data_IF_834484193044
#
_entry.id   IF_834484193044
#
_cell.length_a   1.000
_cell.length_b   1.000
_cell.length_c   1.000
_cell.angle_alpha   90.00
_cell.angle_beta   90.00
_cell.angle_gamma   90.00
#
_symmetry.space_group_name_H-M   'P 1'
#
loop_
_entity.id
_entity.type
_entity.pdbx_description
1 polymer ?
#
# COMPACT_ATOMS: atom_id res chain seq x y z
N UNK A 1 5.45 37.71 70.05
CA UNK A 1 5.42 37.86 68.77
C UNK A 1 5.48 35.96 68.70
N UNK A 2 4.21 35.09 68.23
CA UNK A 2 4.55 34.08 67.62
C UNK A 2 4.77 33.49 66.06
N UNK A 3 5.45 33.85 65.79
CA UNK A 3 5.82 33.68 63.96
C UNK A 3 4.86 32.32 63.55
N UNK A 4 3.88 32.49 63.04
CA UNK A 4 3.03 31.42 62.08
C UNK A 4 3.57 31.24 60.96
N UNK A 5 4.60 30.01 60.58
CA UNK A 5 5.15 29.32 59.07
C UNK A 5 3.95 29.12 58.76
N UNK A 6 3.32 29.75 57.73
CA UNK A 6 2.30 28.72 56.20
C UNK A 6 3.43 28.00 55.53
N UNK A 7 3.73 26.88 55.22
CA UNK A 7 4.09 26.18 54.63
C UNK A 7 3.00 25.72 53.31
N UNK A 8 3.04 26.69 52.30
CA UNK A 8 2.49 26.71 50.96
C UNK A 8 2.96 25.18 50.31
N UNK A 9 2.47 23.76 50.49
CA UNK A 9 2.48 23.01 49.26
C UNK A 9 1.77 23.36 48.31
N UNK A 10 3.06 23.35 47.30
CA UNK A 10 2.76 23.41 45.60
C UNK A 10 2.74 21.99 45.34
N UNK A 11 1.12 21.05 44.83
CA UNK A 11 0.52 20.33 44.41
C UNK A 11 1.36 20.27 43.24
N UNK A 12 2.42 19.70 42.70
CA UNK A 12 2.55 19.86 40.59
C UNK A 12 1.59 18.83 40.98
N UNK A 13 0.68 18.54 39.95
CA UNK A 13 0.10 17.60 39.56
C UNK A 13 0.80 17.45 38.29
N UNK A 14 1.49 16.40 38.17
CA UNK A 14 1.98 15.93 36.88
C UNK A 14 1.56 14.99 36.20
N UNK A 15 0.05 15.63 35.12
CA UNK A 15 -0.26 15.09 34.14
C UNK A 15 0.67 14.45 33.26
N UNK A 16 0.72 13.30 33.79
CA UNK A 16 1.28 12.33 32.84
C UNK A 16 0.69 12.52 31.49
N UNK A 17 1.08 12.85 30.38
CA UNK A 17 0.02 12.30 29.21
C UNK A 17 0.12 11.27 28.75
N UNK A 18 -0.76 10.13 29.22
CA UNK A 18 -0.85 8.65 29.04
C UNK A 18 -0.84 8.69 27.99
N UNK A 19 -0.08 8.09 26.67
CA UNK A 19 -0.20 7.58 25.40
C UNK A 19 -1.20 6.25 25.59
N UNK A 20 -1.88 6.16 24.70
CA UNK A 20 -2.57 5.25 24.67
C UNK A 20 -2.72 4.49 23.12
N UNK A 21 -2.16 3.21 23.10
CA UNK A 21 -2.32 2.38 21.69
C UNK A 21 -3.77 2.21 21.61
N UNK A 22 -3.51 2.52 19.97
CA UNK A 22 -4.89 2.56 19.37
C UNK A 22 -4.62 1.80 18.05
N UNK A 23 -5.78 0.90 17.82
CA UNK A 23 -5.99 -0.31 16.71
C UNK A 23 -7.28 0.12 15.53
N UNK A 24 -6.79 0.59 14.65
CA UNK A 24 -7.61 0.43 13.54
C UNK A 24 -7.12 -0.81 12.72
N UNK A 25 -8.57 -0.93 12.24
CA UNK A 25 -8.59 -2.09 10.98
C UNK A 25 -9.60 -2.20 10.36
N UNK A 26 -9.83 -2.69 9.06
CA UNK A 26 -10.51 -2.54 7.98
C UNK A 26 -10.50 -3.34 6.93
N UNK A 27 -11.12 -3.00 5.78
CA UNK A 27 -10.81 -4.23 4.12
C UNK A 27 -10.20 -2.86 3.54
N UNK A 28 -9.18 -2.97 2.49
CA UNK A 28 -8.95 -1.92 1.80
C UNK A 28 -8.26 -2.33 0.66
N UNK A 29 -8.45 -2.30 -0.97
CA UNK A 29 -7.38 -2.38 -1.64
C UNK A 29 -7.66 -4.21 -2.20
N UNK A 30 -8.64 -4.47 -1.74
CA UNK A 30 -8.79 -6.11 -1.67
C UNK A 30 -8.14 -7.17 -0.72
N UNK A 31 -7.72 -6.19 0.62
CA UNK A 31 -7.02 -7.09 1.41
C UNK A 31 -7.31 -6.31 2.31
N UNK A 32 -6.55 -6.45 3.72
CA UNK A 32 -7.21 -6.12 5.14
C UNK A 32 -5.87 -5.10 5.43
N UNK A 33 -6.11 -4.05 6.01
CA UNK A 33 -5.66 -2.81 6.87
C UNK A 33 -5.47 -3.38 8.52
N UNK A 34 -4.66 -3.06 9.15
CA UNK A 34 -3.93 -3.19 10.37
C UNK A 34 -3.01 -1.71 10.74
N UNK A 35 -3.63 -0.82 11.75
CA UNK A 35 -2.83 0.26 12.03
C UNK A 35 -2.89 0.40 13.27
N UNK A 36 -1.55 0.31 14.14
CA UNK A 36 -1.41 0.32 15.69
C UNK A 36 -0.82 1.80 15.89
N UNK A 37 -0.95 2.76 16.93
CA UNK A 37 -0.54 3.88 17.49
C UNK A 37 -0.38 4.03 18.38
N UNK A 38 0.43 5.04 19.07
CA UNK A 38 0.30 5.64 20.48
C UNK A 38 -0.45 6.93 20.45
N UNK A 39 -1.29 7.04 20.69
CA UNK A 39 -2.09 8.36 20.70
C UNK A 39 -2.57 9.14 22.38
N UNK A 40 -2.20 10.22 22.21
CA UNK A 40 -2.64 10.65 23.69
C UNK A 40 -4.25 11.02 23.73
N UNK A 41 -4.62 10.13 25.11
CA UNK A 41 -5.63 10.30 25.48
C UNK A 41 -6.56 9.45 25.03
N UNK A 42 -5.82 8.21 24.05
CA UNK A 42 -6.51 7.51 22.98
C UNK A 42 -7.34 7.94 21.70
N UNK A 43 -7.15 8.98 21.12
CA UNK A 43 -8.08 9.24 19.86
C UNK A 43 -7.37 8.52 19.26
N UNK A 44 -8.47 8.27 18.23
CA UNK A 44 -8.38 7.28 17.01
C UNK A 44 -8.80 8.30 15.98
N UNK A 45 -7.73 7.66 14.75
CA UNK A 45 -8.25 8.58 13.61
C UNK A 45 -8.61 7.65 12.36
N UNK A 46 -9.71 6.86 12.89
CA UNK A 46 -10.30 5.74 12.00
C UNK A 46 -10.76 6.68 10.56
N UNK A 47 -11.79 7.37 10.81
CA UNK A 47 -12.51 7.96 9.87
C UNK A 47 -11.51 8.77 8.93
N UNK A 48 -10.74 8.99 9.05
CA UNK A 48 -9.30 10.19 8.34
C UNK A 48 -8.60 8.64 7.11
N UNK A 49 -8.47 7.90 8.30
CA UNK A 49 -7.54 6.93 7.87
C UNK A 49 -8.36 6.12 6.52
N UNK A 50 -10.06 5.73 6.71
CA UNK A 50 -10.83 5.70 5.86
C UNK A 50 -11.10 6.10 4.47
N UNK A 51 -11.15 7.43 5.44
CA UNK A 51 -11.09 8.85 3.96
C UNK A 51 -10.12 8.65 2.84
N UNK A 52 -8.98 8.66 3.69
CA UNK A 52 -6.85 8.21 2.84
C UNK A 52 -7.65 6.74 1.63
N UNK A 53 -7.90 5.84 2.54
CA UNK A 53 -7.91 4.70 1.97
C UNK A 53 -8.91 4.69 0.72
N UNK A 54 -10.04 5.12 0.63
CA UNK A 54 -11.32 5.41 -0.27
C UNK A 54 -10.77 6.38 -1.24
N UNK A 55 -10.00 7.43 -1.54
CA UNK A 55 -9.62 8.64 -1.92
C UNK A 55 -8.26 7.69 -3.03
N UNK A 56 -7.52 6.65 -2.32
CA UNK A 56 -6.60 5.98 -2.71
C UNK A 56 -7.18 5.00 -3.95
N UNK A 57 -8.41 4.02 -3.55
CA UNK A 57 -9.13 3.26 -4.63
C UNK A 57 -9.92 4.30 -5.39
N UNK A 58 -10.44 5.76 -5.52
CA UNK A 58 -10.76 5.83 -6.25
C UNK A 58 -9.68 7.08 -7.61
N UNK A 59 -8.69 7.05 -7.07
CA UNK A 59 -7.18 7.43 -7.76
C UNK A 59 -6.71 6.39 -8.68
N UNK A 60 -6.46 5.28 -8.19
CA UNK A 60 -5.94 4.02 -8.53
C UNK A 60 -5.91 2.76 -8.79
N UNK A 61 -7.36 2.29 -8.38
CA UNK A 61 -7.72 1.08 -8.11
C UNK A 61 -8.44 1.31 -9.78
N UNK A 62 -7.86 -0.26 -10.43
CA UNK A 62 -8.52 -0.92 -11.92
C UNK A 62 -9.79 -1.26 -11.60
N UNK A 63 -10.22 -1.61 -10.19
CA UNK A 63 -10.97 -2.54 -10.39
C UNK A 63 -12.89 -1.98 -9.57
N UNK A 64 -12.26 -0.12 -9.85
CA UNK A 64 -13.05 0.68 -9.22
C UNK A 64 -13.98 1.14 -10.90
N UNK A 65 -15.20 1.19 -11.09
CA UNK A 65 -15.25 2.11 -12.37
C UNK A 65 -15.07 3.39 -12.75
N UNK A 66 -15.45 4.16 -11.83
CA UNK A 66 -15.06 5.53 -11.41
C UNK A 66 -14.09 5.60 -11.01
N UNK A 67 -13.09 4.73 -11.09
CA UNK A 67 -11.37 5.70 -10.26
C UNK A 67 -10.91 6.62 -11.53
N UNK A 68 -10.05 7.17 -11.20
CA UNK A 68 -9.04 8.03 -12.32
C UNK A 68 -8.30 7.08 -13.48
N UNK A 69 -7.66 5.81 -12.81
CA UNK A 69 -6.89 5.16 -13.31
C UNK A 69 -7.86 4.23 -14.63
N UNK A 70 -8.92 3.76 -14.06
CA UNK A 70 -10.17 2.93 -14.82
C UNK A 70 -10.48 4.36 -15.96
N UNK A 71 -10.68 5.26 -15.62
CA UNK A 71 -11.61 5.91 -16.78
C UNK A 71 -10.15 6.40 -17.81
N UNK A 72 -9.15 6.91 -17.68
CA UNK A 72 -7.87 6.60 -18.56
C UNK A 72 -7.58 5.56 -19.06
N UNK A 73 -7.89 4.32 -18.37
CA UNK A 73 -7.65 3.24 -19.44
C UNK A 73 -8.85 2.79 -19.94
N UNK A 74 -10.08 3.25 -20.12
CA UNK A 74 -10.80 3.43 -20.83
C UNK A 74 -11.16 4.37 -22.44
N UNK A 75 -10.02 5.11 -21.89
CA UNK A 75 -9.68 6.25 -23.25
C UNK A 75 -10.18 7.59 -22.84
N UNK A 76 -11.19 7.70 -21.22
CA UNK A 76 -11.56 9.07 -21.04
C UNK A 76 -10.44 10.23 -20.67
N UNK A 77 -10.81 11.60 -20.95
CA UNK A 77 -9.94 12.50 -20.79
C UNK A 77 -10.39 13.08 -19.47
N UNK A 78 -9.61 12.21 -18.57
CA UNK A 78 -9.86 12.59 -16.69
C UNK A 78 -8.72 13.87 -16.28
N UNK A 79 -9.30 14.30 -15.48
CA UNK A 79 -7.88 14.80 -14.44
C UNK A 79 -7.02 14.30 -13.74
N UNK A 80 -6.06 14.27 -13.85
CA UNK A 80 -5.31 13.43 -12.65
C UNK A 80 -5.32 14.33 -11.51
N UNK A 81 -5.02 13.80 -10.59
CA UNK A 81 -4.81 13.90 -8.87
C UNK A 81 -3.47 14.00 -8.22
N UNK A 82 -3.08 14.59 -7.15
CA UNK A 82 -1.84 14.73 -6.66
C UNK A 82 -1.74 13.04 -5.79
N UNK A 83 -2.71 11.73 -5.76
CA UNK A 83 -2.24 10.52 -6.09
C UNK A 83 -1.80 10.21 -6.58
N UNK A 84 -2.34 9.77 -8.19
CA UNK A 84 -2.28 9.19 -9.36
C UNK A 84 -0.60 10.22 -9.52
N UNK A 85 -0.51 11.52 -9.81
CA UNK A 85 0.80 11.85 -10.54
C UNK A 85 2.03 11.39 -9.61
N UNK A 86 1.70 11.30 -7.75
CA UNK A 86 2.85 10.29 -7.23
C UNK A 86 2.88 9.42 -7.80
N UNK A 87 2.09 8.24 -7.55
CA UNK A 87 2.72 7.21 -8.22
C UNK A 87 2.80 7.26 -9.77
N UNK A 88 2.18 7.57 -10.68
CA UNK A 88 2.91 7.88 -12.16
C UNK A 88 4.63 8.27 -12.07
N UNK A 89 5.02 9.04 -11.23
CA UNK A 89 6.51 9.71 -10.96
C UNK A 89 6.90 8.91 -10.68
N UNK A 90 6.72 7.82 -9.49
CA UNK A 90 7.61 6.89 -8.88
C UNK A 90 7.35 5.72 -10.06
N UNK A 91 6.66 5.23 -10.44
CA UNK A 91 6.37 4.49 -11.89
C UNK A 91 7.47 4.78 -13.04
N UNK A 92 7.49 5.88 -13.15
CA UNK A 92 8.53 5.95 -14.23
C UNK A 92 9.68 6.21 -13.36
N UNK A 93 10.41 6.88 -12.56
CA UNK A 93 11.64 6.72 -12.40
C UNK A 93 12.25 5.00 -11.90
N UNK A 94 11.17 4.33 -11.44
CA UNK A 94 11.32 2.75 -11.14
C UNK A 94 12.30 2.02 -12.61
N UNK A 95 11.34 2.82 -13.60
CA UNK A 95 10.97 1.84 -15.55
C UNK A 95 12.37 2.16 -15.50
N UNK A 96 12.87 4.12 -15.51
CA UNK A 96 13.98 3.62 -16.05
C UNK A 96 15.10 3.35 -14.98
N UNK A 97 15.01 3.42 -13.89
CA UNK A 97 16.18 2.73 -13.23
C UNK A 97 16.55 1.12 -13.46
N UNK A 98 15.31 0.73 -13.55
CA UNK A 98 15.19 -0.95 -14.02
C UNK A 98 15.54 -1.23 -15.47
N UNK A 99 15.26 -0.49 -15.95
CA UNK A 99 15.99 -0.38 -17.95
C UNK A 99 14.26 -0.90 -18.35
N UNK A 100 13.09 -0.45 -17.65
CA UNK A 100 12.04 -1.30 -18.53
C UNK A 100 11.81 -2.93 -17.58
N UNK A 101 12.89 -3.26 -17.15
CA UNK A 101 11.82 -4.33 -16.38
C UNK A 101 10.91 -4.41 -15.39
N UNK A 102 10.59 -2.84 -14.84
CA UNK A 102 9.43 -2.70 -13.84
C UNK A 102 8.44 -2.19 -15.05
N UNK A 103 7.45 -2.00 -15.26
CA UNK A 103 6.87 -1.63 -16.30
C UNK A 103 4.99 -1.26 -15.33
N UNK A 104 4.58 -0.79 -15.23
CA UNK A 104 3.09 -0.30 -14.51
C UNK A 104 1.98 -0.20 -16.16
N UNK A 105 2.58 -0.56 -17.27
CA UNK A 105 1.90 -0.59 -18.65
C UNK A 105 1.17 -2.27 -19.15
N UNK A 106 1.97 -2.75 -18.04
CA UNK A 106 1.99 -4.41 -18.32
C UNK A 106 0.94 -4.84 -18.05
N UNK A 107 -0.61 -3.82 -18.01
CA UNK A 107 -1.61 -4.54 -17.36
C UNK A 107 -2.79 -5.44 -18.69
N UNK A 108 -2.37 -5.52 -19.95
CA UNK A 108 -2.88 -5.86 -20.90
C UNK A 108 -2.19 -7.39 -20.81
N UNK A 109 -0.95 -7.87 -20.40
CA UNK A 109 -0.30 -8.65 -20.24
C UNK A 109 -1.11 -9.62 -19.24
N UNK A 110 -0.99 -8.89 -17.78
CA UNK A 110 -1.41 -9.22 -16.95
C UNK A 110 -3.06 -10.05 -16.89
N UNK A 111 -3.65 -9.28 -17.85
CA UNK A 111 -4.84 -9.71 -18.13
C UNK A 111 -5.34 -10.56 -18.96
N UNK A 112 -4.13 -10.70 -19.68
CA UNK A 112 -3.73 -12.14 -20.71
C UNK A 112 -3.55 -13.50 -19.86
N UNK A 113 -3.45 -13.37 -19.13
CA UNK A 113 -2.55 -14.29 -17.71
C UNK A 113 -3.86 -14.99 -17.07
N UNK A 114 -4.67 -13.67 -17.34
CA UNK A 114 -5.84 -14.08 -15.98
C UNK A 114 -5.76 -13.66 -14.55
N UNK A 115 -4.77 -13.10 -14.21
CA UNK A 115 -4.53 -12.82 -12.82
C UNK A 115 -5.68 -11.75 -12.52
N UNK A 116 -6.35 -11.01 -13.03
CA UNK A 116 -7.48 -9.61 -12.48
C UNK A 116 -8.64 -10.93 -11.99
N UNK A 117 -9.07 -11.83 -12.73
CA UNK A 117 -10.08 -12.66 -12.39
C UNK A 117 -9.52 -13.92 -12.57
N UNK A 118 -8.98 -14.09 -11.51
CA UNK A 118 -8.01 -15.32 -10.98
C UNK A 118 -8.90 -16.71 -10.66
N UNK A 119 -8.74 -17.40 -11.33
CA UNK A 119 -8.76 -18.83 -11.49
C UNK A 119 -8.50 -20.02 -11.03
N UNK A 120 -8.33 -20.47 -10.24
CA UNK A 120 -7.23 -21.62 -10.03
C UNK A 120 -7.71 -23.22 -11.41
N UNK A 121 -8.63 -23.20 -11.53
CA UNK A 121 -9.02 -24.25 -12.56
C UNK A 121 -9.14 -23.64 -13.56
N UNK A 122 -8.20 -22.58 -14.02
CA UNK A 122 -8.57 -22.03 -15.29
C UNK A 122 -7.16 -22.34 -16.36
N UNK A 123 -7.58 -23.27 -17.19
CA UNK A 123 -6.66 -23.37 -18.20
C UNK A 123 -6.08 -22.04 -18.81
N UNK A 124 -5.04 -21.86 -19.23
CA UNK A 124 -4.10 -20.52 -19.68
C UNK A 124 -3.57 -21.21 -20.78
N UNK A 125 -4.00 -20.76 -22.16
CA UNK A 125 -3.47 -21.37 -23.36
C UNK A 125 -2.61 -20.65 -23.79
N UNK A 126 -1.42 -21.31 -23.71
CA UNK A 126 0.32 -19.82 -24.34
C UNK A 126 -0.11 -19.69 -25.99
N UNK A 127 -0.08 -18.91 -26.25
CA UNK A 127 0.09 -18.10 -27.47
C UNK A 127 0.83 -17.08 -27.69
N UNK A 128 2.01 -17.83 -27.92
CA UNK A 128 3.63 -17.01 -28.19
C UNK A 128 3.38 -15.68 -29.46
N UNK A 129 2.93 -15.75 -30.47
CA UNK A 129 1.94 -14.79 -30.84
C UNK A 129 1.20 -13.59 -30.59
N UNK A 130 0.33 -14.16 -29.74
CA UNK A 130 -0.57 -12.82 -28.81
C UNK A 130 0.14 -12.59 -27.54
N UNK A 131 1.55 -13.22 -26.81
CA UNK A 131 2.08 -12.75 -26.15
C UNK A 131 3.38 -11.50 -27.42
N UNK A 132 3.51 -11.82 -27.85
CA UNK A 132 4.99 -10.67 -28.38
C UNK A 132 3.07 -9.29 -29.57
N UNK A 133 2.45 -9.71 -29.30
CA UNK A 133 1.46 -8.67 -29.99
C UNK A 133 1.04 -7.79 -29.00
N UNK A 134 0.77 -8.00 -27.67
CA UNK A 134 0.70 -7.93 -26.24
C UNK A 134 1.88 -6.81 -25.86
N UNK A 135 3.29 -7.17 -26.10
CA UNK A 135 4.83 -6.89 -25.67
C UNK A 135 4.95 -5.58 -26.62
N UNK A 136 4.66 -5.72 -27.58
CA UNK A 136 4.43 -4.19 -29.05
C UNK A 136 3.67 -3.18 -28.29
N UNK A 137 2.61 -3.54 -26.94
CA UNK A 137 1.65 -2.15 -26.93
C UNK A 137 2.03 -2.21 -25.30
N UNK A 138 3.30 -2.32 -24.64
CA UNK A 138 3.77 -2.60 -23.18
C UNK A 138 4.68 -1.40 -23.52
N UNK A 139 4.98 -0.33 -22.30
CA UNK A 139 5.90 0.71 -22.74
C UNK A 139 5.71 1.77 -21.72
N UNK A 140 6.04 2.25 -20.83
CA UNK A 140 5.72 3.24 -19.81
C UNK A 140 6.08 4.54 -20.74
N UNK A 141 7.64 4.53 -21.44
CA UNK A 141 8.19 5.38 -22.05
C UNK A 141 7.14 6.08 -22.72
N UNK A 142 6.47 5.64 -23.57
CA UNK A 142 5.21 5.74 -24.36
C UNK A 142 4.42 7.00 -23.63
N UNK A 143 4.23 6.71 -22.58
CA UNK A 143 2.84 7.12 -21.70
C UNK A 143 3.43 8.53 -21.61
N UNK A 144 2.68 9.70 -22.01
CA UNK A 144 2.55 10.78 -21.19
C UNK A 144 1.54 11.73 -20.69
N UNK A 145 2.42 12.05 -19.23
CA UNK A 145 1.24 12.75 -18.73
C UNK A 145 2.10 14.46 -18.51
N UNK A 146 0.99 15.57 -18.78
CA UNK A 146 1.06 16.37 -19.26
C UNK A 146 -0.07 17.29 -18.61
N UNK A 147 -0.07 18.33 -18.01
CA UNK A 147 -1.17 19.49 -17.60
C UNK A 147 -2.40 18.81 -16.21
N UNK A 148 -1.77 17.84 -16.02
CA UNK A 148 -2.56 16.52 -15.03
C UNK A 148 -3.38 15.78 -15.94
N UNK A 149 -3.00 15.20 -16.92
CA UNK A 149 -3.60 14.62 -18.41
C UNK A 149 -2.64 13.72 -18.47
N UNK A 150 -3.60 12.46 -18.82
CA UNK A 150 -2.79 11.21 -19.56
C UNK A 150 -3.35 11.04 -20.68
N UNK A 151 -1.78 10.85 -22.06
CA UNK A 151 -2.59 10.29 -22.99
C UNK A 151 -1.60 8.60 -23.20
N UNK A 152 -2.65 7.78 -23.06
CA UNK A 152 -2.21 6.20 -23.51
C UNK A 152 -2.08 6.18 -24.82
N UNK A 153 -1.26 5.52 -25.75
CA UNK A 153 -1.06 4.96 -26.87
C UNK A 153 -2.70 3.98 -26.83
N UNK A 154 -2.78 3.78 -28.18
CA UNK A 154 -3.90 2.84 -28.24
C UNK A 154 -3.67 1.13 -27.67
N UNK A 155 -4.80 0.74 -27.31
CA UNK A 155 -4.72 -0.52 -26.63
C UNK A 155 -4.10 -0.60 -25.04
N UNK A 156 -2.74 0.30 -24.93
CA UNK A 156 -2.40 0.15 -23.77
C UNK A 156 -3.07 0.76 -22.24
N UNK A 157 -3.12 -0.09 -21.03
CA UNK A 157 -3.75 0.29 -20.01
C UNK A 157 -2.32 0.41 -19.21
N UNK A 158 -2.83 0.96 -17.79
CA UNK A 158 -2.13 1.24 -16.82
C UNK A 158 -2.57 0.19 -15.59
N UNK A 159 -1.31 -0.17 -15.06
CA UNK A 159 -2.12 -0.76 -13.48
C UNK A 159 -0.71 -0.73 -12.40
N UNK A 160 -1.54 0.42 -10.96
CA UNK A 160 -0.57 0.53 -10.31
C UNK A 160 0.05 -0.41 -8.99
N UNK A 161 -0.87 -1.42 -9.18
CA UNK A 161 -1.03 -2.91 -8.06
C UNK A 161 -0.02 -2.89 -7.44
N UNK A 162 1.01 -2.62 -7.81
CA UNK A 162 2.51 -3.47 -7.94
C UNK A 162 2.88 -2.04 -6.62
N UNK A 163 2.52 -0.77 -6.71
CA UNK A 163 3.09 0.25 -5.92
C UNK A 163 2.06 0.71 -5.00
N UNK A 164 0.90 0.55 -5.69
CA UNK A 164 -0.72 1.05 -4.75
C UNK A 164 -0.58 0.70 -3.06
N UNK A 165 -0.25 -0.32 -2.64
CA UNK A 165 0.00 -0.57 -1.18
C UNK A 165 1.01 -0.16 -0.75
N UNK A 166 2.34 -0.07 -1.41
CA UNK A 166 3.59 0.85 -0.80
C UNK A 166 3.28 2.01 -0.70
N UNK A 167 2.48 2.78 -1.46
CA UNK A 167 2.24 4.44 -1.15
C UNK A 167 1.07 4.70 0.09
N UNK A 168 0.30 3.69 -0.34
CA UNK A 168 -0.85 4.02 0.59
C UNK A 168 0.01 3.73 2.18
N UNK A 169 0.67 2.82 2.67
CA UNK A 169 1.12 3.10 4.05
C UNK A 169 2.09 4.32 4.11
N UNK A 170 2.67 4.74 3.05
CA UNK A 170 3.47 5.84 3.42
C UNK A 170 2.94 7.18 3.86
N UNK A 171 1.60 6.81 2.73
CA UNK A 171 0.67 8.78 2.76
C UNK A 171 -0.10 8.32 4.50
N UNK A 172 -0.21 7.01 4.73
CA UNK A 172 -1.00 6.59 6.03
C UNK A 172 0.26 7.56 7.11
N UNK A 173 1.21 6.80 6.89
CA UNK A 173 2.75 7.21 8.32
C UNK A 173 2.54 8.75 8.16
N UNK A 174 2.62 9.48 6.86
CA UNK A 174 3.14 10.16 7.06
C UNK A 174 1.96 11.14 7.65
N UNK A 175 0.39 10.83 7.28
CA UNK A 175 -0.66 11.39 7.97
C UNK A 175 -0.38 11.58 9.22
N UNK A 176 -0.35 10.23 9.78
CA UNK A 176 0.30 10.40 11.52
C UNK A 176 1.01 11.05 12.05
N UNK A 177 2.22 11.06 11.17
CA UNK A 177 3.28 12.30 11.67
C UNK A 177 2.98 13.53 11.70
N UNK A 178 2.25 14.46 10.81
CA UNK A 178 1.32 15.23 10.88
C UNK A 178 0.17 15.30 11.64
N UNK A 179 -0.33 14.16 12.20
CA UNK A 179 -0.74 14.16 13.45
C UNK A 179 -0.02 14.32 14.87
N UNK A 180 1.25 14.46 14.66
CA UNK A 180 2.56 14.36 16.42
C UNK A 180 2.15 12.98 16.47
N UNK A 181 1.71 12.11 16.06
CA UNK A 181 2.09 10.52 16.05
C UNK A 181 3.45 10.21 15.36
N UNK A 182 4.19 9.69 16.45
CA UNK A 182 5.29 9.45 16.34
C UNK A 182 5.39 7.80 16.29
N UNK A 183 4.88 7.19 17.09
CA UNK A 183 5.57 5.68 17.46
C UNK A 183 3.84 5.08 16.81
N UNK A 184 4.04 4.40 15.62
CA UNK A 184 3.33 3.50 15.22
C UNK A 184 3.71 2.37 13.72
N UNK A 185 2.76 1.24 13.61
CA UNK A 185 3.01 0.55 12.75
C UNK A 185 2.17 0.27 11.69
N UNK A 186 2.26 0.69 10.66
CA UNK A 186 0.93 0.81 9.42
C UNK A 186 1.03 -0.33 9.19
N UNK A 187 0.67 -1.32 8.41
CA UNK A 187 0.18 -2.64 7.86
C UNK A 187 -0.87 -2.46 6.71
N UNK A 188 -0.62 -2.72 5.34
CA UNK A 188 -1.67 -3.01 4.37
C UNK A 188 -1.49 -3.92 3.71
N UNK A 189 -1.84 -4.96 3.49
CA UNK A 189 -1.89 -6.12 2.84
C UNK A 189 -0.56 -6.98 2.71
N UNK A 190 -0.15 -6.46 4.01
CA UNK A 190 1.68 -7.20 4.29
C UNK A 190 2.44 -6.33 3.79
N UNK A 191 2.42 -5.21 3.15
CA UNK A 191 3.22 -3.91 3.13
C UNK A 191 3.37 -3.20 4.73
N UNK A 192 4.65 -2.80 5.15
CA UNK A 192 4.54 -2.45 6.61
C UNK A 192 5.19 -1.20 6.27
N UNK A 193 4.99 -0.54 7.18
CA UNK A 193 5.87 0.78 7.70
C UNK A 193 5.89 1.11 9.01
N UNK A 194 6.87 1.13 9.96
CA UNK A 194 6.88 1.53 11.27
C UNK A 194 7.75 3.01 11.47
N UNK A 195 7.44 3.18 12.51
CA UNK A 195 8.25 4.45 13.33
C UNK A 195 8.03 4.29 14.32
N UNK A 196 9.01 4.56 15.32
CA UNK A 196 9.15 5.30 17.13
C UNK A 196 9.14 3.65 17.17
N UNK A 197 8.84 3.13 19.07
CA UNK A 197 8.71 2.15 19.43
C UNK A 197 6.86 1.63 19.31
N UNK A 198 6.82 0.53 20.16
CA UNK A 198 5.39 0.18 20.66
C UNK A 198 5.00 1.01 21.88
N UNK A 199 4.30 0.34 22.57
CA UNK A 199 3.91 0.50 24.16
C UNK A 199 4.76 0.40 25.37
N UNK A 200 5.34 -0.76 25.43
CA UNK A 200 6.83 -1.38 25.59
C UNK A 200 7.98 -0.78 25.30
N UNK A 201 8.24 0.33 24.78
CA UNK A 201 9.58 1.00 24.30
C UNK A 201 9.62 0.00 23.57
N UNK A 202 9.56 -1.38 22.90
CA UNK A 202 10.43 -2.10 21.94
C UNK A 202 9.97 -1.75 21.01
N UNK A 203 11.36 -1.81 19.45
CA UNK A 203 10.71 -1.80 17.97
C UNK A 203 9.42 -2.87 17.75
N UNK A 204 8.84 -2.08 16.85
CA UNK A 204 8.30 -2.75 15.92
C UNK A 204 8.18 -4.08 16.09
N UNK A 205 7.27 -5.29 16.45
CA UNK A 205 7.52 -6.80 15.53
C UNK A 205 6.83 -7.25 14.36
N UNK A 206 7.40 -7.47 13.63
CA UNK A 206 6.88 -7.70 11.88
C UNK A 206 7.19 -9.16 11.52
N UNK A 207 6.08 -10.54 11.74
CA UNK A 207 6.47 -11.93 11.28
C UNK A 207 5.88 -12.06 9.76
N UNK A 208 6.81 -12.31 9.42
CA UNK A 208 6.86 -13.43 7.91
C UNK A 208 6.58 -14.60 8.30
N UNK A 209 5.45 -15.10 7.11
CA UNK A 209 5.09 -16.09 7.07
C UNK A 209 5.45 -17.06 6.29
N UNK A 210 5.43 -18.38 6.64
CA UNK A 210 6.20 -19.15 5.95
C UNK A 210 5.05 -19.74 4.72
N UNK A 211 5.76 -19.78 3.28
CA UNK A 211 5.03 -20.05 2.23
C UNK A 211 4.49 -20.98 2.05
N UNK A 212 3.21 -21.20 3.11
CA UNK A 212 2.59 -22.10 2.99
C UNK A 212 1.12 -22.08 2.10
N UNK A 213 0.30 -22.97 1.62
CA UNK A 213 -0.75 -23.30 0.80
C UNK A 213 -2.36 -22.92 1.55
N UNK A 214 -2.08 -22.62 3.55
CA UNK A 214 -2.62 -22.59 3.91
C UNK A 214 -2.89 -21.40 4.88
N UNK A 215 -3.73 -20.22 5.43
CA UNK A 215 -3.35 -19.57 6.70
C UNK A 215 -2.91 -20.23 7.95
N UNK A 216 -1.36 -20.24 8.31
CA UNK A 216 -0.91 -20.46 8.90
C UNK A 216 -0.03 -19.35 10.39
N UNK A 217 -0.31 -19.61 11.79
CA UNK A 217 0.33 -18.67 12.24
C UNK A 217 1.91 -19.05 12.74
N UNK A 218 2.46 -20.03 11.54
CA UNK A 218 3.84 -20.35 11.92
C UNK A 218 4.61 -18.96 10.90
N UNK A 219 5.27 -18.19 11.58
CA UNK A 219 6.37 -17.41 11.06
C UNK A 219 7.45 -17.78 10.64
N UNK A 220 8.13 -17.41 9.51
CA UNK A 220 9.02 -18.06 9.46
C UNK A 220 10.21 -17.39 9.45
N UNK A 221 10.35 -15.94 9.99
CA UNK A 221 11.10 -14.76 10.89
C UNK A 221 10.41 -13.66 11.34
N UNK A 222 10.66 -13.38 12.56
CA UNK A 222 10.46 -11.99 13.05
C UNK A 222 11.22 -11.08 13.04
N UNK A 223 10.86 -10.22 12.50
CA UNK A 223 11.94 -8.61 12.06
C UNK A 223 11.38 -7.74 13.63
N UNK A 224 12.34 -6.79 13.65
CA UNK A 224 12.41 -5.99 14.88
C UNK A 224 12.37 -4.00 13.65
N UNK A 225 11.37 -3.80 13.47
CA UNK A 225 11.30 -2.22 12.88
C UNK A 225 11.10 -1.07 13.29
N UNK A 226 12.25 -0.32 13.19
CA UNK A 226 11.86 1.37 13.63
C UNK A 226 12.27 2.12 12.64
N UNK A 227 12.05 3.06 12.11
CA UNK A 227 11.62 4.04 11.27
C UNK A 227 12.29 3.42 9.89
N UNK A 228 11.48 2.24 9.43
CA UNK A 228 11.73 1.56 8.11
C UNK A 228 10.48 0.49 7.57
N UNK A 229 10.46 0.75 6.86
CA UNK A 229 9.25 -0.50 5.76
C UNK A 229 10.02 -1.49 5.15
N UNK A 230 8.63 -2.45 5.24
CA UNK A 230 9.10 -3.82 4.47
C UNK A 230 7.97 -4.18 3.72
N UNK A 231 7.94 -4.10 2.14
CA UNK A 231 7.46 -4.83 1.64
C UNK A 231 7.81 -6.46 1.38
N UNK A 232 6.57 -7.41 1.03
CA UNK A 232 6.94 -8.60 0.21
C UNK A 232 6.34 -9.03 -0.53
N UNK A 233 6.91 -9.93 -1.40
CA UNK A 233 6.02 -10.26 -2.95
C UNK A 233 6.27 -12.05 -2.89
N UNK A 234 5.20 -12.73 -3.03
CA UNK A 234 4.73 -14.26 -3.07
C UNK A 234 4.38 -14.41 -4.11
N UNK A 235 4.11 -15.81 -4.78
CA UNK A 235 3.67 -16.38 -6.11
C UNK A 235 3.00 -17.74 -5.63
N UNK A 236 3.21 -17.76 -4.38
CA UNK A 236 2.41 -19.17 -3.91
C UNK A 236 0.83 -19.44 -3.67
N UNK A 237 0.54 -18.32 -3.42
CA UNK A 237 -1.35 -17.93 -3.13
C UNK A 237 -2.03 -18.10 -4.67
N UNK A 238 -1.53 -17.66 -5.51
CA UNK A 238 -1.72 -17.15 -6.79
C UNK A 238 -0.80 -17.66 -7.96
N UNK A 239 -1.45 -18.54 -8.67
CA UNK A 239 -0.46 -18.95 -10.02
C UNK A 239 -1.75 -20.11 -10.82
N UNK A 240 -1.45 -19.99 -12.01
CA UNK A 240 -2.01 -21.00 -12.88
C UNK A 240 -1.49 -21.92 -13.11
N UNK A 241 -1.77 -23.09 -13.28
CA UNK A 241 -0.87 -25.07 -13.60
C UNK A 241 -1.18 -25.09 -15.00
N UNK A 242 -0.57 -25.30 -15.59
CA UNK A 242 -0.40 -26.20 -16.84
C UNK A 242 0.25 -26.91 -17.34
N UNK A 243 0.06 -28.16 -17.56
CA UNK A 243 0.55 -29.58 -18.29
C UNK A 243 1.88 -29.96 -16.96
N UNK A 244 1.30 -29.49 -15.49
CA UNK A 244 2.58 -29.48 -14.40
C UNK A 244 3.70 -28.51 -13.90
N UNK A 245 3.31 -27.05 -14.59
CA UNK A 245 4.07 -26.43 -14.79
C UNK A 245 3.24 -24.98 -14.17
N UNK A 246 3.69 -24.26 -13.32
CA UNK A 246 2.85 -23.29 -12.07
C UNK A 246 3.49 -22.22 -13.01
N UNK A 247 2.89 -21.14 -12.90
CA UNK A 247 3.12 -19.99 -13.64
C UNK A 247 2.14 -19.06 -12.76
N UNK A 248 3.23 -17.67 -12.74
CA UNK A 248 2.70 -16.88 -11.50
C UNK A 248 3.38 -15.25 -11.98
#
# INVERSE_FOLDING_TARGET
>A
MKYLLIFVICFFSCSSNKYILVTNTGDTQGTYYYIKYLSEGGKSFQKSIDSILNDIDLSLSIYKSNSIITNINNGDSVKTDFLFNSVFKTSKEVYKKTNGAFDCSINPLVNYWGFYNYSASKEILIDSFQITNLLDIIGFDKIKLKNNFVKLPKNMRLDFNSLAQGFTVDLIGSYLKNQGINNFLVNVGGENLASGTNQDGDMWKIGIEKPVNHISNDYKIILNLNNKAIATSGNYRKFHESNGIKYS
#
